data_IF_041830817040
#
_entry.id   IF_041830817040
#
_cell.length_a   1.000
_cell.length_b   1.000
_cell.length_c   1.000
_cell.angle_alpha   90.00
_cell.angle_beta   90.00
_cell.angle_gamma   90.00
#
_symmetry.space_group_name_H-M   'P 1'
#
loop_
_entity.id
_entity.type
_entity.pdbx_description
1 polymer ?
#
# COMPACT_ATOMS: atom_id res chain seq x y z
N UNK A 1 21.85 -3.63 26.59
CA UNK A 1 21.14 -4.55 25.58
C UNK A 1 20.71 -3.09 24.67
N UNK A 2 20.86 -2.82 23.24
CA UNK A 2 20.00 -2.57 22.46
C UNK A 2 18.55 -2.48 22.37
N UNK A 3 17.89 -1.57 22.68
CA UNK A 3 16.10 -1.98 22.31
C UNK A 3 15.86 -2.59 21.41
N UNK A 4 14.70 -3.46 21.00
CA UNK A 4 13.94 -3.98 19.68
C UNK A 4 12.82 -3.35 19.21
N UNK A 5 12.96 -2.57 18.71
CA UNK A 5 11.77 -1.89 17.71
C UNK A 5 10.99 -3.24 16.65
N UNK A 6 9.97 -3.55 17.15
CA UNK A 6 8.81 -4.43 16.15
C UNK A 6 8.16 -3.36 15.08
N UNK A 7 8.33 -3.51 13.71
CA UNK A 7 7.47 -3.02 12.81
C UNK A 7 7.19 -4.41 12.22
N UNK A 8 5.39 -4.34 12.33
CA UNK A 8 4.49 -5.08 11.55
C UNK A 8 4.67 -5.08 10.17
N UNK A 9 4.83 -6.07 9.16
CA UNK A 9 4.70 -5.74 7.45
C UNK A 9 3.52 -5.88 6.94
N UNK A 10 2.60 -4.98 7.88
CA UNK A 10 1.26 -5.04 7.42
C UNK A 10 1.06 -4.13 7.04
N UNK A 11 -0.35 -3.22 6.37
CA UNK A 11 -0.76 -1.91 6.47
C UNK A 11 0.33 -0.98 5.81
N UNK A 12 0.45 0.15 6.68
CA UNK A 12 1.05 1.57 5.82
C UNK A 12 2.64 1.10 5.86
N UNK A 13 3.01 -0.08 6.38
CA UNK A 13 4.70 -1.17 6.07
C UNK A 13 5.21 -0.29 4.82
N UNK A 14 4.26 -0.99 3.49
CA UNK A 14 5.44 -0.77 2.43
C UNK A 14 5.29 0.73 1.82
N UNK A 15 4.89 2.01 2.60
CA UNK A 15 4.55 3.39 2.73
C UNK A 15 5.36 3.68 3.45
N UNK A 16 5.82 3.41 4.65
CA UNK A 16 6.22 4.25 5.82
C UNK A 16 7.66 3.66 6.27
N UNK A 17 7.69 2.51 6.11
CA UNK A 17 8.81 2.05 6.67
C UNK A 17 10.10 2.60 6.31
N UNK A 18 10.46 2.64 5.39
CA UNK A 18 12.04 3.69 5.41
C UNK A 18 12.42 4.83 6.02
N UNK A 19 11.09 5.12 6.13
CA UNK A 19 10.90 6.38 7.48
C UNK A 19 11.47 6.06 8.46
N UNK A 20 10.42 5.25 9.59
CA UNK A 20 10.72 4.62 10.79
C UNK A 20 12.21 3.34 11.06
N UNK A 21 12.46 3.28 10.37
CA UNK A 21 13.39 1.96 9.95
C UNK A 21 14.24 3.02 10.33
N UNK A 22 15.14 3.94 9.95
CA UNK A 22 16.05 5.08 9.46
C UNK A 22 15.94 6.06 11.47
N UNK A 23 14.90 6.34 11.62
CA UNK A 23 14.41 7.44 12.92
C UNK A 23 14.85 6.56 13.98
N UNK A 24 14.38 4.84 13.86
CA UNK A 24 14.84 3.65 15.51
C UNK A 24 15.79 3.75 15.40
N UNK A 25 16.81 3.54 13.74
CA UNK A 25 18.30 3.00 14.05
C UNK A 25 18.77 4.34 14.42
N UNK A 26 18.81 5.70 13.97
CA UNK A 26 19.43 6.56 14.21
C UNK A 26 19.53 6.64 15.97
N UNK A 27 18.44 6.71 16.14
CA UNK A 27 17.85 6.85 18.22
C UNK A 27 18.62 5.37 18.63
N UNK A 28 19.64 4.61 18.08
CA UNK A 28 20.16 3.53 18.69
C UNK A 28 19.51 2.27 18.57
N UNK A 29 18.14 2.30 18.47
CA UNK A 29 17.87 1.12 18.46
C UNK A 29 17.58 0.07 17.16
N UNK A 30 17.52 -1.56 17.29
CA UNK A 30 17.26 -2.26 16.36
C UNK A 30 15.71 -2.34 15.72
N UNK A 31 15.64 -2.14 14.69
CA UNK A 31 14.31 -2.16 14.13
C UNK A 31 14.19 -4.15 13.75
N UNK A 32 13.00 -4.58 13.87
CA UNK A 32 13.15 -6.02 13.63
C UNK A 32 11.71 -5.80 12.86
N UNK A 33 11.06 -6.82 11.77
CA UNK A 33 10.56 -7.08 10.67
C UNK A 33 9.89 -7.89 10.74
N UNK A 34 8.77 -8.23 10.65
CA UNK A 34 7.71 -9.30 10.93
C UNK A 34 8.27 -10.24 9.20
N UNK A 35 8.30 -11.53 9.08
CA UNK A 35 8.92 -12.56 8.20
C UNK A 35 7.80 -11.97 7.12
N UNK A 36 8.24 -12.32 5.80
CA UNK A 36 6.89 -12.23 4.60
C UNK A 36 5.89 -13.19 5.16
N UNK A 37 4.86 -12.38 4.31
CA UNK A 37 3.38 -13.12 4.46
C UNK A 37 3.34 -14.44 4.47
N UNK A 38 3.28 -15.20 5.30
CA UNK A 38 2.60 -16.53 4.88
C UNK A 38 1.29 -16.89 4.86
N UNK A 39 1.11 -18.74 4.39
CA UNK A 39 -0.27 -19.08 4.86
C UNK A 39 -0.33 -19.07 6.43
N UNK A 40 0.89 -19.39 7.24
CA UNK A 40 0.70 -19.63 8.90
C UNK A 40 0.45 -18.20 9.26
N UNK A 41 1.37 -17.27 8.95
CA UNK A 41 0.79 -15.78 9.09
C UNK A 41 -0.95 -15.22 8.87
N UNK A 42 -1.11 -16.01 7.98
CA UNK A 42 -2.76 -15.40 7.58
C UNK A 42 -4.15 -16.36 8.33
N UNK A 43 -3.44 -17.28 8.36
CA UNK A 43 -3.79 -18.31 9.40
C UNK A 43 -4.33 -17.48 11.20
N UNK A 44 -3.09 -17.56 11.43
CA UNK A 44 -2.52 -17.01 12.92
C UNK A 44 -3.39 -15.39 13.10
N UNK A 45 -3.30 -14.72 11.52
CA UNK A 45 -4.24 -13.05 11.90
C UNK A 45 -5.81 -13.40 11.77
N UNK A 46 -6.00 -14.62 11.37
CA UNK A 46 -7.49 -14.85 10.66
C UNK A 46 -8.37 -15.38 12.37
N UNK A 47 -7.51 -16.31 12.85
CA UNK A 47 -8.08 -17.05 14.44
C UNK A 47 -7.69 -15.83 15.54
N UNK A 48 -7.13 -14.70 15.05
CA UNK A 48 -6.89 -13.47 16.41
C UNK A 48 -7.66 -12.69 16.40
N UNK A 49 -8.26 -12.13 15.19
CA UNK A 49 -9.09 -10.92 14.62
C UNK A 49 -10.38 -11.08 14.56
N UNK A 50 -10.88 -10.17 14.78
CA UNK A 50 -12.66 -10.16 14.36
C UNK A 50 -13.01 -10.59 13.39
N UNK A 51 -13.95 -11.12 12.94
CA UNK A 51 -14.17 -11.88 11.76
C UNK A 51 -14.71 -10.61 10.65
N UNK A 52 -15.11 -9.36 11.23
CA UNK A 52 -16.14 -8.22 9.98
C UNK A 52 -14.46 -7.67 10.04
N UNK A 53 -13.19 -7.82 10.08
CA UNK A 53 -12.00 -6.80 9.83
C UNK A 53 -12.16 -7.46 8.30
N UNK A 54 -11.35 -6.63 7.74
CA UNK A 54 -10.84 -6.75 6.21
C UNK A 54 -9.36 -7.16 6.36
N UNK A 55 -9.02 -8.24 5.54
CA UNK A 55 -7.81 -9.09 5.05
C UNK A 55 -6.83 -8.37 5.77
N UNK A 56 -6.08 -7.10 5.29
CA UNK A 56 -5.21 -6.29 5.57
C UNK A 56 -5.04 -6.31 6.87
N UNK A 57 -5.85 -5.98 7.91
CA UNK A 57 -6.29 -5.99 9.32
C UNK A 57 -5.80 -6.95 10.00
N UNK A 58 -6.64 -8.60 9.38
CA UNK A 58 -6.00 -9.73 9.77
C UNK A 58 -4.78 -10.05 9.67
N UNK A 59 -4.34 -10.06 8.47
CA UNK A 59 -2.89 -10.15 8.12
C UNK A 59 -2.01 -9.36 8.89
N UNK A 60 -2.24 -7.43 9.48
CA UNK A 60 -1.60 -7.01 10.22
C UNK A 60 -1.58 -8.04 11.78
N UNK A 61 -2.42 -8.36 12.28
CA UNK A 61 -2.78 -8.96 13.46
C UNK A 61 -1.91 -10.56 13.90
N UNK A 62 -1.56 -11.57 12.17
CA UNK A 62 -0.66 -12.54 11.84
C UNK A 62 0.77 -11.78 12.12
N UNK A 63 0.98 -10.45 11.62
CA UNK A 63 2.51 -10.28 11.91
C UNK A 63 3.07 -9.33 13.12
N UNK A 64 1.66 -8.87 13.97
CA UNK A 64 1.92 -9.19 15.21
C UNK A 64 2.23 -10.13 16.22
N UNK A 65 1.45 -11.44 16.00
CA UNK A 65 1.91 -12.22 16.15
C UNK A 65 3.22 -13.03 15.85
N UNK A 66 3.67 -12.93 14.46
CA UNK A 66 4.96 -13.12 13.85
C UNK A 66 6.08 -12.10 14.94
N UNK A 67 6.15 -11.03 15.85
CA UNK A 67 6.97 -10.25 16.25
C UNK A 67 7.00 -10.66 17.70
N UNK A 68 5.65 -11.45 18.48
CA UNK A 68 5.45 -11.39 19.81
C UNK A 68 6.81 -12.27 20.26
N UNK A 69 7.55 -11.95 21.72
CA UNK A 69 8.56 -12.49 21.85
C UNK A 69 9.85 -12.30 21.37
N UNK A 70 9.82 -11.30 20.21
CA UNK A 70 11.01 -11.17 19.71
C UNK A 70 11.75 -9.55 19.65
N UNK A 71 10.80 -8.79 20.33
CA UNK A 71 11.20 -7.32 20.38
C UNK A 71 10.85 -6.73 21.71
N UNK A 72 10.90 -5.64 22.26
CA UNK A 72 10.70 -4.77 23.49
C UNK A 72 9.39 -4.43 23.17
N UNK A 73 9.62 -3.54 22.26
CA UNK A 73 8.68 -2.75 21.60
C UNK A 73 8.05 -3.26 20.15
N UNK A 74 6.65 -2.73 20.05
CA UNK A 74 5.57 -2.87 19.10
C UNK A 74 5.35 -0.83 18.48
N UNK A 75 6.25 -0.95 17.15
CA UNK A 75 5.58 0.36 16.83
C UNK A 75 3.94 0.36 16.01
N UNK A 76 3.03 0.68 16.35
CA UNK A 76 1.87 0.78 15.93
C UNK A 76 0.81 2.34 16.34
N UNK A 77 1.72 3.12 15.11
CA UNK A 77 1.43 4.49 15.72
C UNK A 77 -0.28 4.48 15.05
N UNK A 78 -1.08 5.76 15.90
CA UNK A 78 -2.33 6.11 15.63
C UNK A 78 -2.45 7.26 14.81
N UNK A 79 -2.56 6.04 13.28
CA UNK A 79 -2.85 7.51 12.17
C UNK A 79 -4.13 7.88 11.83
N UNK A 80 -3.93 9.11 12.46
CA UNK A 80 -5.42 10.18 11.87
C UNK A 80 -5.10 10.51 10.47
N UNK A 81 -4.15 11.03 10.40
CA UNK A 81 -4.12 11.54 8.68
C UNK A 81 -2.53 11.78 8.41
N UNK A 82 -2.50 11.77 7.03
CA UNK A 82 -1.14 11.49 6.35
C UNK A 82 -0.88 12.76 5.78
N UNK A 83 -1.80 13.58 5.67
CA UNK A 83 -2.15 14.62 4.18
C UNK A 83 -2.88 15.59 4.87
N UNK A 84 -2.76 16.82 4.68
CA UNK A 84 -3.64 17.94 5.05
C UNK A 84 -4.90 17.63 4.28
N UNK A 85 -5.81 17.72 5.68
CA UNK A 85 -7.44 18.05 5.20
C UNK A 85 -8.16 16.36 4.92
N UNK A 86 -7.46 15.20 4.47
CA UNK A 86 -7.88 13.96 4.74
C UNK A 86 -7.56 13.35 6.14
N UNK A 87 -8.50 12.28 6.03
CA UNK A 87 -8.53 11.30 6.71
C UNK A 87 -7.90 10.09 6.38
N UNK A 88 -7.49 8.94 7.22
CA UNK A 88 -7.25 7.26 6.53
C UNK A 88 -8.39 6.75 7.39
N UNK A 89 -8.28 5.14 6.79
CA UNK A 89 -9.49 4.39 7.55
C UNK A 89 -9.31 4.45 8.72
N UNK A 90 -11.02 4.35 9.60
CA UNK A 90 -10.17 4.62 11.32
C UNK A 90 -10.08 3.40 11.83
N UNK A 91 -9.89 2.36 11.13
CA UNK A 91 -9.01 1.45 11.70
C UNK A 91 -7.66 1.39 12.14
N UNK A 92 -7.15 2.32 11.66
CA UNK A 92 -5.91 2.50 12.03
C UNK A 92 -5.64 3.31 13.34
N UNK A 93 -6.75 4.07 13.65
CA UNK A 93 -6.71 4.88 15.14
C UNK A 93 -7.04 3.60 15.88
N UNK A 94 -7.81 2.24 16.09
CA UNK A 94 -7.88 1.65 16.56
C UNK A 94 -7.01 0.55 16.41
N UNK A 95 -6.53 0.48 15.41
CA UNK A 95 -5.34 -0.71 15.49
C UNK A 95 -4.93 -1.13 16.93
N UNK A 96 -4.10 0.08 17.84
CA UNK A 96 -3.47 -0.01 19.22
C UNK A 96 -4.39 -0.88 20.09
N UNK A 97 -5.14 -0.49 20.17
CA UNK A 97 -6.43 -1.01 20.85
C UNK A 97 -6.73 -2.46 20.57
N UNK A 98 -6.89 -2.33 19.46
CA UNK A 98 -7.68 -3.64 19.26
C UNK A 98 -6.43 -5.00 19.18
N UNK A 99 -5.15 -4.45 19.08
CA UNK A 99 -4.03 -5.36 19.49
C UNK A 99 -3.47 -5.27 20.76
N UNK A 100 -3.87 -4.68 21.85
CA UNK A 100 -3.79 -5.23 23.28
C UNK A 100 -4.95 -5.61 23.55
N UNK A 101 -6.17 -5.22 22.95
CA UNK A 101 -7.13 -6.22 23.92
C UNK A 101 -7.61 -7.83 23.18
N UNK A 102 -6.64 -8.32 22.30
CA UNK A 102 -6.69 -9.57 21.34
C UNK A 102 -6.03 -10.20 22.04
N UNK A 103 -4.14 -9.77 22.53
CA UNK A 103 -3.36 -10.51 22.91
C UNK A 103 -2.80 -10.66 24.39
N UNK A 104 -2.83 -11.27 25.36
CA UNK A 104 -1.60 -11.71 26.22
C UNK A 104 -0.24 -11.38 25.97
N UNK A 105 0.16 -10.71 27.22
CA UNK A 105 1.40 -10.41 26.82
C UNK A 105 2.34 -9.78 25.58
N UNK A 106 1.78 -8.89 25.25
CA UNK A 106 2.50 -8.25 24.08
C UNK A 106 3.18 -7.19 24.60
N UNK A 107 4.43 -7.10 23.83
CA UNK A 107 5.55 -6.06 23.81
C UNK A 107 4.57 -4.49 24.36
N UNK A 108 5.62 -3.35 24.85
CA UNK A 108 4.80 -2.34 25.17
C UNK A 108 4.30 -1.49 23.33
N UNK A 109 3.38 -1.41 22.89
CA UNK A 109 2.81 -0.56 21.89
C UNK A 109 3.37 0.69 22.15
N UNK A 110 3.74 1.17 21.01
CA UNK A 110 4.33 2.95 20.63
C UNK A 110 2.92 3.22 20.00
N UNK A 111 2.13 3.69 20.31
CA UNK A 111 0.98 4.36 19.55
C UNK A 111 0.54 5.62 19.18
N UNK A 112 1.52 6.41 19.16
CA UNK A 112 1.42 7.70 19.06
C UNK A 112 0.96 7.92 17.98
N UNK A 113 -0.06 9.45 18.00
CA UNK A 113 -0.90 9.59 17.61
C UNK A 113 -0.34 10.35 16.20
N UNK A 114 -0.74 10.36 15.05
CA UNK A 114 -0.18 10.70 13.63
C UNK A 114 -0.78 11.61 13.30
N UNK A 115 -1.25 12.73 13.20
CA UNK A 115 -2.55 13.63 12.65
C UNK A 115 -1.90 15.02 11.89
N UNK A 116 -1.76 14.75 10.54
CA UNK A 116 -1.01 15.89 9.64
C UNK A 116 -2.51 16.84 9.29
N UNK A 117 -3.12 16.20 9.37
CA UNK A 117 -4.96 16.95 9.09
C UNK A 117 -4.55 18.81 8.63
N UNK A 118 -4.11 19.40 10.07
CA UNK A 118 -4.41 20.61 10.19
C UNK A 118 -3.09 21.66 10.38
N UNK A 119 -1.77 20.84 11.41
CA UNK A 119 -1.17 21.30 11.24
C UNK A 119 0.60 21.08 11.50
N UNK A 120 1.44 21.65 10.87
CA UNK A 120 2.09 21.04 10.33
C UNK A 120 3.21 20.42 11.89
N UNK A 121 2.61 21.42 12.68
CA UNK A 121 3.70 21.13 14.20
C UNK A 121 3.44 19.67 14.88
N UNK A 122 1.93 19.36 14.21
CA UNK A 122 1.17 17.87 14.92
C UNK A 122 2.69 16.53 14.52
N UNK A 123 3.47 17.12 13.60
CA UNK A 123 3.90 16.18 12.59
C UNK A 123 5.32 15.86 13.88
N UNK A 124 5.61 17.20 14.56
CA UNK A 124 7.27 17.01 15.49
C UNK A 124 6.78 16.69 16.47
N UNK A 125 5.25 16.84 17.17
CA UNK A 125 4.71 16.83 18.69
C UNK A 125 4.75 14.68 18.21
N UNK A 126 4.38 14.14 17.41
CA UNK A 126 4.35 13.05 17.39
C UNK A 126 5.49 12.50 16.96
N UNK A 127 6.21 12.80 16.55
CA UNK A 127 7.95 12.45 16.22
C UNK A 127 8.86 12.44 17.63
N UNK A 128 8.26 13.95 18.22
CA UNK A 128 9.01 13.67 19.87
C UNK A 128 8.81 12.87 20.47
N UNK A 129 7.37 12.68 20.86
CA UNK A 129 6.82 11.65 21.59
C UNK A 129 7.10 10.33 21.03
N UNK A 130 7.37 9.72 20.06
CA UNK A 130 7.73 8.72 19.75
C UNK A 130 9.39 8.57 20.00
N UNK A 131 9.91 9.27 19.77
CA UNK A 131 11.18 9.39 19.75
C UNK A 131 12.16 9.41 21.28
N UNK A 132 10.66 10.00 22.32
CA UNK A 132 11.05 10.06 23.97
C UNK A 132 11.11 8.20 24.94
N UNK A 133 11.08 7.52 23.45
CA UNK A 133 11.24 6.05 24.32
C UNK A 133 12.61 5.80 24.02
N UNK A 134 13.40 6.53 23.42
CA UNK A 134 14.49 5.96 23.17
C UNK A 134 15.48 7.11 23.10
N UNK A 135 15.11 7.98 23.30
CA UNK A 135 16.59 9.84 23.78
C UNK A 135 15.80 10.69 25.05
N UNK A 136 16.17 11.24 25.82
CA UNK A 136 15.78 12.13 26.49
C UNK A 136 16.08 13.90 25.31
N UNK A 137 16.90 13.58 25.11
CA UNK A 137 17.94 14.56 23.58
C UNK A 137 16.56 15.26 22.79
N UNK A 138 15.87 15.76 22.78
CA UNK A 138 14.91 16.53 21.54
C UNK A 138 15.71 16.76 20.58
N UNK A 139 16.45 17.40 20.31
CA UNK A 139 17.99 17.85 19.51
C UNK A 139 18.26 16.48 18.60
N UNK A 140 18.79 15.60 19.33
CA UNK A 140 19.43 13.66 18.46
C UNK A 140 17.49 13.45 18.27
N UNK A 141 16.47 13.27 18.66
CA UNK A 141 15.40 13.20 18.03
C UNK A 141 14.80 13.94 16.91
N UNK A 142 15.27 15.35 16.36
CA UNK A 142 14.69 16.00 15.50
C UNK A 142 15.74 15.52 14.22
N UNK A 143 17.35 15.39 14.71
CA UNK A 143 18.19 15.01 13.39
C UNK A 143 18.03 13.55 13.24
N UNK A 144 17.21 12.40 14.14
CA UNK A 144 17.38 11.59 13.57
C UNK A 144 16.18 11.57 12.61
N UNK A 145 14.95 12.06 12.58
CA UNK A 145 14.09 12.41 11.93
C UNK A 145 14.36 13.04 10.48
N UNK A 146 15.08 13.90 10.51
CA UNK A 146 15.44 14.99 9.51
C UNK A 146 16.11 13.57 8.06
N UNK A 147 16.95 12.68 8.74
CA UNK A 147 17.97 11.76 8.47
C UNK A 147 17.25 10.65 7.69
N UNK A 148 15.55 10.52 8.85
CA UNK A 148 14.74 9.90 8.30
C UNK A 148 13.79 10.20 6.91
N UNK A 149 13.42 11.32 7.23
CA UNK A 149 13.16 11.95 5.98
C UNK A 149 14.03 12.05 4.71
N UNK A 150 15.01 11.95 4.65
CA UNK A 150 16.04 11.76 3.78
C UNK A 150 15.77 10.31 2.95
N UNK A 151 15.67 9.34 4.20
CA UNK A 151 15.75 8.01 3.42
C UNK A 151 14.37 7.86 2.74
N UNK A 152 13.46 8.22 3.30
CA UNK A 152 12.34 8.29 2.61
C UNK A 152 12.45 8.82 1.62
N UNK A 153 12.87 10.11 1.19
CA UNK A 153 12.83 10.65 -0.04
C UNK A 153 13.38 9.86 -1.07
N UNK A 154 14.48 9.20 -0.58
CA UNK A 154 15.16 9.01 -1.31
C UNK A 154 14.68 7.03 -1.89
N UNK A 155 13.79 6.78 -1.27
CA UNK A 155 13.18 5.72 -1.44
C UNK A 155 11.63 5.65 -2.00
N UNK A 156 10.87 6.95 -1.93
CA UNK A 156 9.99 7.07 -2.78
C UNK A 156 10.70 7.56 -4.48
N UNK A 157 11.99 8.46 -4.45
CA UNK A 157 12.28 8.36 -6.02
C UNK A 157 12.31 7.27 -6.58
N UNK A 158 12.92 5.85 -5.94
CA UNK A 158 13.44 5.23 -6.58
C UNK A 158 11.92 4.10 -6.99
N UNK A 159 10.71 4.33 -6.37
CA UNK A 159 9.56 4.30 -6.79
C UNK A 159 8.87 4.87 -7.67
N UNK A 160 9.04 6.03 -7.98
CA UNK A 160 8.68 6.98 -9.09
C UNK A 160 9.34 6.35 -10.60
N UNK A 161 10.73 5.67 -10.07
CA UNK A 161 11.25 5.39 -11.52
C UNK A 161 10.90 3.53 -11.86
N UNK A 162 10.35 3.41 -10.92
CA UNK A 162 9.09 2.03 -11.31
C UNK A 162 9.88 1.31 -10.73
N UNK A 163 10.57 1.32 -9.61
CA UNK A 163 10.92 -0.47 -8.34
C UNK A 163 10.13 -0.64 -7.51
N UNK A 164 9.77 -1.53 -7.54
CA UNK A 164 8.63 -2.05 -6.44
C UNK A 164 8.84 -1.88 -4.55
N UNK A 165 8.18 -1.63 -4.04
CA UNK A 165 8.46 -1.21 -2.72
C UNK A 165 9.18 -2.92 -2.05
N UNK A 166 8.47 -4.00 -2.29
CA UNK A 166 9.36 -5.22 -1.39
C UNK A 166 10.45 -5.30 -2.02
N UNK A 167 11.13 -4.94 -3.16
CA UNK A 167 12.52 -5.23 -4.08
C UNK A 167 13.37 -4.52 -3.45
N UNK A 168 13.35 -2.94 -3.09
CA UNK A 168 13.80 -1.88 -2.48
C UNK A 168 13.96 -2.41 -0.87
N UNK A 169 13.28 -2.99 -0.12
CA UNK A 169 13.02 -3.34 1.28
C UNK A 169 14.04 -4.13 1.94
N UNK A 170 13.62 -5.41 0.80
CA UNK A 170 14.25 -6.93 0.83
C UNK A 170 15.96 -7.19 0.31
N UNK A 171 16.06 -6.23 -0.54
CA UNK A 171 17.53 -5.25 -0.96
C UNK A 171 17.54 -6.52 -1.95
N UNK A 172 16.73 -7.39 -2.87
CA UNK A 172 16.59 -8.25 -3.97
C UNK A 172 16.67 -7.19 -4.99
N UNK A 173 17.41 -6.60 -5.53
CA UNK A 173 17.57 -5.91 -6.92
C UNK A 173 17.51 -7.29 -7.77
N UNK A 174 16.15 -7.68 -7.78
CA UNK A 174 15.72 -8.33 -9.06
C UNK A 174 16.15 -7.69 -10.47
N UNK A 175 16.92 -7.98 -11.05
CA UNK A 175 17.35 -6.98 -12.36
C UNK A 175 15.92 -7.50 -13.12
N UNK A 176 15.05 -6.62 -13.09
CA UNK A 176 13.96 -6.79 -13.70
C UNK A 176 13.98 -6.41 -15.34
N UNK A 177 13.90 -7.54 -15.86
CA UNK A 177 13.74 -7.50 -17.27
C UNK A 177 13.83 -6.18 -18.03
N UNK A 178 14.41 -5.31 -18.94
CA UNK A 178 13.52 -4.30 -19.68
C UNK A 178 12.58 -5.02 -20.24
N UNK A 179 11.62 -3.13 -19.99
CA UNK A 179 10.52 -3.83 -20.48
C UNK A 179 10.53 -4.05 -21.93
N UNK A 180 9.70 -5.22 -22.56
CA UNK A 180 10.25 -5.65 -24.05
C UNK A 180 9.57 -4.45 -25.03
N UNK A 181 10.13 -4.42 -26.09
CA UNK A 181 9.70 -3.58 -27.24
C UNK A 181 7.81 -3.64 -27.40
N UNK A 182 7.29 -2.96 -27.45
CA UNK A 182 5.43 -3.46 -27.34
C UNK A 182 5.09 -3.61 -26.09
N UNK A 183 5.68 -4.05 -24.69
CA UNK A 183 4.93 -3.78 -23.80
C UNK A 183 3.59 -3.35 -23.67
N UNK A 184 2.91 -4.08 -23.23
CA UNK A 184 1.33 -3.34 -22.68
C UNK A 184 1.79 -2.72 -21.51
N UNK A 185 1.03 -1.45 -20.71
CA UNK A 185 1.41 -0.78 -19.95
C UNK A 185 0.17 -0.90 -19.62
N UNK A 186 -0.38 -1.18 -17.96
CA UNK A 186 -1.38 -1.89 -17.08
C UNK A 186 -1.30 -1.32 -16.09
N UNK A 187 -2.22 -0.38 -15.72
CA UNK A 187 -2.32 0.41 -14.33
C UNK A 187 -2.59 -0.79 -13.26
N UNK A 188 -1.68 -0.19 -12.07
CA UNK A 188 -2.66 -1.10 -11.01
C UNK A 188 -2.90 -0.27 -9.88
N UNK A 189 -4.41 -0.28 -9.31
CA UNK A 189 -4.57 1.14 -8.47
C UNK A 189 -5.30 -0.30 -6.93
N UNK A 190 -3.98 0.25 -5.85
CA UNK A 190 -4.67 -0.13 -4.51
C UNK A 190 -4.00 0.25 -3.29
N UNK A 191 -4.72 -0.22 -2.32
CA UNK A 191 -3.50 0.57 -1.21
C UNK A 191 -2.22 -0.08 -1.49
N UNK A 192 -1.31 0.01 -0.77
CA UNK A 192 -0.02 -0.09 -0.73
C UNK A 192 0.62 -1.71 -0.56
N UNK A 193 -0.49 -1.76 1.15
CA UNK A 193 -0.60 -3.36 1.26
C UNK A 193 -1.27 -3.98 0.36
N UNK A 194 -2.20 -4.01 -0.22
CA UNK A 194 -2.94 -4.69 -0.94
C UNK A 194 -1.69 -4.99 -2.74
N UNK A 195 -0.86 -3.90 -2.96
CA UNK A 195 -0.58 -4.30 -4.00
C UNK A 195 0.98 -4.90 -3.99
N UNK A 196 2.36 -4.74 -2.54
CA UNK A 196 2.98 -5.15 -2.62
C UNK A 196 3.40 -6.26 -1.53
N UNK A 197 2.18 -6.85 -0.69
CA UNK A 197 2.20 -8.32 -0.13
C UNK A 197 2.06 -9.31 -1.55
N UNK A 198 3.43 -9.83 -1.64
CA UNK A 198 3.18 -11.08 -2.52
C UNK A 198 2.56 -12.20 -2.31
N UNK A 199 2.15 -12.58 -0.70
CA UNK A 199 1.45 -13.31 -0.69
C UNK A 199 -0.28 -13.54 -0.26
N UNK A 200 -0.80 -12.07 -0.09
CA UNK A 200 -2.30 -11.11 0.13
C UNK A 200 -2.65 -11.86 -1.43
N UNK A 201 -1.97 -11.29 -2.58
CA UNK A 201 -2.00 -10.89 -3.90
C UNK A 201 -1.77 -12.04 -4.53
N UNK A 202 -1.62 -12.69 -4.37
CA UNK A 202 -0.76 -14.23 -5.26
C UNK A 202 0.55 -13.41 -6.40
N UNK A 203 1.47 -12.49 -5.68
CA UNK A 203 2.39 -11.90 -6.69
C UNK A 203 1.92 -11.20 -8.00
N UNK A 204 0.95 -10.80 -8.02
CA UNK A 204 -0.14 -10.25 -9.05
C UNK A 204 1.08 -9.15 -9.93
N UNK A 205 1.24 -8.41 -9.80
CA UNK A 205 2.63 -7.35 -9.89
C UNK A 205 3.33 -8.43 -11.03
N UNK A 206 4.41 -9.45 -10.21
CA UNK A 206 5.11 -10.49 -11.20
C UNK A 206 4.59 -10.80 -12.16
N UNK A 207 3.64 -11.61 -11.71
CA UNK A 207 2.30 -12.14 -12.70
C UNK A 207 2.19 -11.08 -14.26
N UNK A 208 2.04 -9.90 -13.95
CA UNK A 208 2.04 -9.14 -14.89
C UNK A 208 2.89 -9.15 -15.50
N UNK A 209 4.49 -8.85 -15.05
CA UNK A 209 5.88 -9.09 -16.09
C UNK A 209 6.15 -10.04 -16.36
N UNK A 210 5.54 -11.13 -15.82
CA UNK A 210 6.15 -12.55 -16.75
C UNK A 210 5.19 -12.70 -17.74
N UNK A 211 4.31 -12.16 -17.96
CA UNK A 211 3.15 -11.90 -18.93
C UNK A 211 3.87 -10.76 -20.38
N UNK A 212 4.65 -10.11 -19.70
CA UNK A 212 5.24 -9.01 -20.93
C UNK A 212 4.31 -7.82 -20.43
N UNK A 213 3.94 -7.40 -19.27
CA UNK A 213 3.16 -6.01 -19.04
C UNK A 213 4.01 -5.11 -18.86
N UNK A 214 3.78 -3.98 -18.89
CA UNK A 214 4.68 -3.08 -17.52
C UNK A 214 3.31 -2.64 -16.55
N UNK A 215 3.48 -3.05 -15.50
CA UNK A 215 2.62 -2.68 -14.46
C UNK A 215 3.15 -1.24 -13.86
N UNK A 216 2.06 -0.43 -13.83
CA UNK A 216 2.29 1.01 -13.33
C UNK A 216 1.44 0.90 -12.41
N UNK A 217 1.86 0.84 -11.03
CA UNK A 217 0.88 1.42 -9.67
C UNK A 217 1.15 2.94 -9.37
N UNK A 218 0.17 3.10 -8.44
CA UNK A 218 -0.22 4.58 -8.30
C UNK A 218 1.22 5.42 -7.09
N UNK A 219 1.39 4.85 -6.51
CA UNK A 219 2.99 5.18 -6.31
C UNK A 219 3.79 5.60 -7.51
N UNK A 220 3.73 5.45 -8.06
CA UNK A 220 4.75 5.45 -9.34
C UNK A 220 4.20 7.00 -10.08
N UNK A 221 3.03 7.21 -9.97
CA UNK A 221 2.83 8.47 -10.99
C UNK A 221 2.93 9.27 -10.15
N UNK A 222 2.79 10.93 -10.98
CA UNK A 222 3.36 12.17 -10.07
C UNK A 222 2.24 12.22 -9.08
N UNK A 223 2.72 12.83 -7.89
CA UNK A 223 1.48 12.90 -6.96
C UNK A 223 0.49 14.59 -7.21
N UNK A 224 1.56 15.92 -7.84
CA UNK A 224 0.86 17.00 -8.41
C UNK A 224 0.20 16.71 -9.38
N UNK A 225 0.07 15.64 -10.36
CA UNK A 225 -0.92 15.17 -11.82
C UNK A 225 -2.12 14.35 -10.68
N UNK A 226 -1.92 13.54 -10.01
CA UNK A 226 -3.06 12.81 -9.32
C UNK A 226 -3.99 14.07 -8.40
N UNK A 227 -3.24 14.76 -7.77
CA UNK A 227 -3.97 16.00 -7.14
C UNK A 227 -5.03 16.84 -8.27
N UNK A 228 -4.37 17.35 -9.39
CA UNK A 228 -5.17 18.10 -10.28
C UNK A 228 -6.20 17.30 -10.85
N UNK A 229 -5.98 15.96 -11.27
CA UNK A 229 -6.89 15.20 -11.35
C UNK A 229 -8.18 14.74 -10.17
N UNK A 230 -8.00 14.51 -9.10
CA UNK A 230 -8.56 14.64 -8.16
C UNK A 230 -9.32 15.46 -7.48
N UNK A 231 -8.95 16.98 -7.71
CA UNK A 231 -9.79 18.06 -7.99
C UNK A 231 -10.93 18.26 -8.90
N UNK A 232 -10.77 17.34 -9.97
CA UNK A 232 -11.84 17.64 -10.92
C UNK A 232 -13.53 16.82 -11.01
N UNK A 233 -13.42 16.36 -9.59
CA UNK A 233 -14.61 15.93 -8.49
C UNK A 233 -15.68 16.62 -8.00
N UNK A 234 -16.82 16.93 -8.46
CA UNK A 234 -17.70 18.17 -7.92
C UNK A 234 -17.73 18.08 -6.42
N UNK A 235 -17.06 16.88 -5.41
CA UNK A 235 -16.83 16.76 -4.39
C UNK A 235 -15.43 16.03 -3.99
N UNK A 236 -14.30 16.57 -3.46
CA UNK A 236 -13.02 16.05 -2.83
C UNK A 236 -13.84 14.85 -2.30
N UNK A 237 -12.74 13.80 -2.78
CA UNK A 237 -13.03 12.68 -1.44
C UNK A 237 -11.76 13.00 -0.31
N UNK A 238 -12.76 12.82 1.10
CA UNK A 238 -11.89 13.13 2.26
C UNK A 238 -10.80 11.82 2.50
N UNK A 239 -11.25 10.69 2.01
CA UNK A 239 -10.16 9.86 2.40
C UNK A 239 -8.94 9.92 2.03
N UNK A 240 -7.96 9.87 2.32
CA UNK A 240 -6.54 10.18 1.35
C UNK A 240 -6.44 9.08 0.15
N UNK A 241 -6.32 7.67 0.62
CA UNK A 241 -6.51 6.49 -0.41
C UNK A 241 -7.72 6.74 -1.91
N UNK A 242 -8.76 6.96 -1.33
CA UNK A 242 -9.99 7.10 -1.96
C UNK A 242 -9.34 8.44 -3.30
N UNK A 243 -9.28 9.56 -2.53
CA UNK A 243 -8.77 10.69 -3.43
C UNK A 243 -7.63 10.00 -4.67
N UNK A 244 -6.57 9.51 -3.96
CA UNK A 244 -5.35 8.58 -4.61
C UNK A 244 -6.01 8.07 -5.90
N UNK A 245 -6.89 7.13 -5.52
CA UNK A 245 -7.34 5.82 -6.38
C UNK A 245 -7.69 6.75 -7.52
N UNK A 246 -8.74 7.66 -7.19
CA UNK A 246 -9.84 7.96 -8.75
C UNK A 246 -8.47 9.23 -9.30
N UNK A 247 -7.89 9.90 -8.35
CA UNK A 247 -7.33 10.72 -9.47
C UNK A 247 -5.95 10.48 -9.84
N UNK A 248 -5.93 9.18 -9.52
CA UNK A 248 -4.78 7.98 -10.49
C UNK A 248 -5.67 7.29 -11.57
N UNK A 249 -6.73 7.00 -11.42
CA UNK A 249 -7.42 6.20 -12.26
C UNK A 249 -8.00 7.81 -13.70
N UNK A 250 -8.59 8.81 -13.21
CA UNK A 250 -8.62 9.89 -14.07
C UNK A 250 -7.58 10.25 -14.68
N UNK A 251 -6.40 10.73 -14.24
CA UNK A 251 -4.78 10.77 -14.90
C UNK A 251 -4.34 9.64 -15.90
N UNK A 252 -4.47 8.06 -15.62
CA UNK A 252 -4.34 7.24 -16.46
C UNK A 252 -5.23 7.33 -17.15
N UNK A 253 -6.78 7.56 -17.64
CA UNK A 253 -7.80 7.87 -18.36
C UNK A 253 -7.12 8.46 -19.38
N UNK A 254 -6.39 9.86 -19.22
CA UNK A 254 -5.88 10.51 -19.85
C UNK A 254 -4.67 10.39 -20.34
N UNK A 255 -3.65 9.07 -19.97
CA UNK A 255 -2.93 8.90 -20.93
C UNK A 255 -3.00 7.71 -21.75
N UNK A 256 -2.66 8.40 -22.72
CA UNK A 256 -2.88 7.26 -24.09
C UNK A 256 -2.09 6.11 -24.07
N UNK A 257 -0.67 6.35 -23.59
CA UNK A 257 -0.10 5.36 -23.10
C UNK A 257 -0.52 3.80 -22.60
N UNK A 258 -1.65 4.38 -21.63
CA UNK A 258 -1.97 3.01 -21.03
C UNK A 258 -3.07 2.28 -21.76
N UNK A 259 -2.81 0.85 -21.64
CA UNK A 259 -3.94 0.21 -22.06
C UNK A 259 -5.27 -0.61 -21.03
N UNK A 260 -4.70 -0.37 -19.94
CA UNK A 260 -5.91 -1.03 -19.04
C UNK A 260 -5.49 -0.68 -17.86
N UNK A 261 -6.68 -1.03 -16.75
CA UNK A 261 -6.38 -0.19 -15.38
C UNK A 261 -7.08 -1.66 -14.50
N UNK A 262 -6.05 -2.52 -13.68
CA UNK A 262 -6.59 -3.60 -12.61
C UNK A 262 -6.99 -2.70 -11.38
N UNK A 263 -7.89 -2.84 -10.84
CA UNK A 263 -8.09 -2.31 -9.14
C UNK A 263 -8.18 -3.70 -8.37
N UNK A 264 -7.06 -3.41 -7.29
CA UNK A 264 -7.29 -4.80 -6.45
C UNK A 264 -7.58 -3.77 -5.06
N UNK A 265 -8.41 -4.44 -4.93
CA UNK A 265 -9.62 -3.94 -3.29
C UNK A 265 -9.51 -5.05 -2.06
N UNK A 266 -9.46 -5.53 -1.05
CA UNK A 266 -9.35 -6.38 0.17
C UNK A 266 -11.03 -6.56 0.16
N UNK A 267 -11.31 -7.49 0.86
CA UNK A 267 -12.87 -7.82 1.16
C UNK A 267 -12.98 -7.74 2.42
N UNK A 268 -14.03 -7.00 2.99
CA UNK A 268 -14.54 -5.88 3.94
C UNK A 268 -13.67 -4.54 4.03
N UNK A 269 -13.49 -3.98 3.05
CA UNK A 269 -12.68 -2.59 2.96
C UNK A 269 -14.01 -1.83 2.43
N UNK A 270 -14.80 -1.36 3.87
CA UNK A 270 -15.84 -0.15 3.45
C UNK A 270 -15.10 1.11 2.80
N UNK A 271 -13.67 1.51 2.50
CA UNK A 271 -13.57 2.95 2.15
C UNK A 271 -13.83 2.57 0.25
N UNK A 272 -12.89 1.12 0.30
CA UNK A 272 -12.71 0.44 -1.41
C UNK A 272 -14.14 0.72 -2.30
N UNK A 273 -15.35 -0.45 -1.10
CA UNK A 273 -16.37 -0.71 -2.11
C UNK A 273 -17.16 0.18 -2.61
N UNK A 274 -17.31 1.60 -2.75
CA UNK A 274 -17.79 2.38 -2.88
C UNK A 274 -16.90 3.50 -4.14
N UNK A 275 -15.30 3.27 -3.68
CA UNK A 275 -14.65 4.54 -4.38
C UNK A 275 -14.09 3.60 -5.57
N UNK A 276 -13.96 2.43 -5.67
CA UNK A 276 -13.54 1.12 -6.91
C UNK A 276 -14.66 1.54 -8.09
N UNK A 277 -15.94 1.81 -7.60
CA UNK A 277 -17.62 1.89 -8.57
C UNK A 277 -17.22 3.41 -8.83
N UNK A 278 -17.28 4.58 -7.96
CA UNK A 278 -16.86 5.58 -8.47
C UNK A 278 -15.50 5.86 -9.41
N UNK A 279 -14.55 5.46 -8.87
CA UNK A 279 -13.52 5.44 -9.93
C UNK A 279 -13.50 4.68 -11.29
N UNK A 280 -14.07 3.77 -11.63
CA UNK A 280 -14.54 3.29 -13.02
C UNK A 280 -15.58 3.82 -13.40
N UNK A 281 -16.49 4.03 -13.21
CA UNK A 281 -17.76 4.83 -13.55
C UNK A 281 -16.99 6.19 -14.51
N UNK A 282 -15.75 6.97 -13.74
CA UNK A 282 -15.00 8.01 -14.35
C UNK A 282 -14.71 8.16 -15.30
N UNK A 283 -14.03 6.38 -14.93
CA UNK A 283 -13.26 5.68 -16.22
C UNK A 283 -13.79 5.57 -17.33
N UNK A 284 -14.91 5.43 -17.33
CA UNK A 284 -15.77 4.65 -18.50
C UNK A 284 -16.32 5.99 -18.61
N UNK A 285 -16.77 7.52 -18.26
CA UNK A 285 -17.57 8.48 -19.11
C UNK A 285 -16.62 9.00 -19.81
N UNK A 286 -15.25 8.75 -19.83
CA UNK A 286 -14.13 9.64 -20.18
C UNK A 286 -13.16 8.93 -21.17
N UNK A 287 -12.89 7.67 -21.16
CA UNK A 287 -12.02 6.79 -22.10
C UNK A 287 -12.55 5.49 -21.77
N UNK A 288 -13.16 4.47 -23.03
CA UNK A 288 -12.90 3.30 -23.87
C UNK A 288 -12.15 2.32 -23.33
N UNK A 289 -11.22 2.72 -21.94
CA UNK A 289 -10.21 1.89 -21.05
C UNK A 289 -10.49 0.39 -20.88
N UNK A 290 -9.73 -0.54 -20.95
CA UNK A 290 -10.53 -2.04 -20.59
C UNK A 290 -10.22 -1.81 -18.74
N UNK A 291 -10.95 -1.96 -18.05
CA UNK A 291 -11.22 -2.31 -16.44
C UNK A 291 -11.21 -3.28 -15.93
N UNK A 292 -10.86 -3.54 -14.83
CA UNK A 292 -10.94 -4.69 -13.86
C UNK A 292 -11.31 -4.58 -12.00
N UNK A 293 -11.99 -5.17 -11.70
CA UNK A 293 -11.81 -4.75 -10.09
C UNK A 293 -11.70 -6.54 -9.75
N UNK A 294 -10.15 -7.01 -8.97
CA UNK A 294 -10.07 -8.04 -8.78
C UNK A 294 -9.95 -7.60 -6.89
N UNK A 295 -10.98 -8.79 -6.34
CA UNK A 295 -10.92 -8.83 -4.76
C UNK A 295 -9.95 -9.88 -4.55
N UNK A 296 -9.47 -9.35 -2.97
CA UNK A 296 -8.54 -10.00 -2.68
C UNK A 296 -9.29 -10.63 -1.24
N UNK A 297 -9.51 -12.03 -1.21
CA UNK A 297 -10.21 -12.08 0.54
C UNK A 297 -8.82 -13.28 0.87
N UNK A 298 -9.31 -14.00 2.22
CA UNK A 298 -9.05 -15.01 2.83
C UNK A 298 -9.19 -16.79 2.25
N UNK A 299 -9.69 -16.82 1.32
CA UNK A 299 -9.85 -18.14 0.93
C UNK A 299 -9.91 -17.59 -0.52
N UNK A 300 -9.60 -16.14 -0.98
CA UNK A 300 -8.79 -16.62 -2.70
C UNK A 300 -8.19 -17.51 -3.07
N UNK A 301 -8.50 -18.32 -4.39
CA UNK A 301 -7.70 -19.28 -4.34
C UNK A 301 -6.79 -18.44 -6.12
N UNK A 302 -5.48 -19.08 -6.27
CA UNK A 302 -4.70 -18.46 -7.02
C UNK A 302 -5.09 -18.54 -8.37
N UNK A 303 -5.48 -20.21 -8.72
CA UNK A 303 -6.06 -20.40 -9.95
C UNK A 303 -7.23 -19.31 -10.36
N UNK A 304 -7.66 -18.83 -9.55
CA UNK A 304 -9.17 -18.36 -10.21
C UNK A 304 -8.69 -16.84 -10.34
N UNK A 305 -7.35 -16.04 -9.80
CA UNK A 305 -6.96 -14.82 -10.29
C UNK A 305 -6.35 -15.13 -11.05
N UNK A 306 -5.60 -15.91 -11.36
CA UNK A 306 -4.69 -16.12 -12.31
C UNK A 306 -5.44 -16.12 -14.28
N UNK A 307 -6.12 -16.95 -14.41
CA UNK A 307 -7.20 -17.01 -15.45
C UNK A 307 -7.94 -15.54 -15.14
N UNK A 308 -8.22 -14.97 -14.67
CA UNK A 308 -9.25 -13.38 -14.56
C UNK A 308 -7.82 -12.71 -15.32
N UNK A 309 -6.64 -12.97 -14.68
CA UNK A 309 -5.43 -11.61 -15.64
C UNK A 309 -5.20 -12.46 -16.73
N UNK A 310 -5.17 -13.52 -17.01
CA UNK A 310 -4.83 -14.02 -18.72
C UNK A 310 -5.99 -13.72 -19.08
N UNK A 311 -6.88 -13.87 -19.17
CA UNK A 311 -8.21 -13.53 -19.67
C UNK A 311 -8.47 -12.00 -20.28
N UNK A 312 -7.81 -10.93 -19.19
CA UNK A 312 -7.85 -9.60 -19.53
C UNK A 312 -6.84 -9.21 -20.16
N UNK A 313 -5.40 -9.80 -19.65
CA UNK A 313 -4.14 -9.30 -20.80
C UNK A 313 -4.72 -9.62 -22.39
N UNK A 314 -5.46 -10.99 -22.30
CA UNK A 314 -5.56 -11.68 -23.58
C UNK A 314 -6.44 -10.46 -24.58
N UNK A 315 -7.87 -9.90 -23.34
CA UNK A 315 -8.82 -9.19 -24.35
C UNK A 315 -7.93 -8.26 -24.64
N UNK A 316 -7.03 -7.38 -24.25
CA UNK A 316 -6.29 -6.27 -23.90
C UNK A 316 -5.55 -6.39 -25.73
N UNK A 317 -4.25 -7.50 -25.97
CA UNK A 317 -3.89 -7.88 -26.87
C UNK A 317 -5.00 -8.17 -27.83
N UNK A 318 -5.49 -8.98 -27.69
CA UNK A 318 -6.94 -9.26 -28.73
C UNK A 318 -7.63 -7.68 -29.76
N UNK A 319 -8.08 -6.76 -29.00
CA UNK A 319 -8.32 -5.51 -29.45
C UNK A 319 -7.10 -4.74 -29.70
N UNK A 320 -6.11 -5.04 -29.35
CA UNK A 320 -4.95 -3.91 -30.17
C UNK A 320 -4.81 -4.31 -31.47
N UNK A 321 -4.57 -5.73 -31.83
CA UNK A 321 -4.49 -6.34 -32.95
C UNK A 321 -5.81 -6.54 -34.00
N UNK A 322 -6.79 -6.66 -33.64
CA UNK A 322 -7.87 -6.40 -34.53
C UNK A 322 -9.07 -5.46 -34.44
N UNK A 323 -8.30 -4.21 -33.75
CA UNK A 323 -9.53 -2.71 -34.05
C UNK A 323 -9.76 -2.70 -35.37
N UNK A 324 -8.98 -3.11 -36.21
CA UNK A 324 -9.68 -3.01 -37.51
C UNK A 324 -10.57 -3.87 -38.21
N UNK A 325 -10.59 -5.11 -37.30
CA UNK A 325 -11.74 -6.80 -37.36
C UNK A 325 -13.23 -6.33 -37.79
N UNK A 326 -13.39 -5.62 -38.43
CA UNK A 326 -15.28 -5.92 -38.14
C UNK A 326 -15.69 -7.37 -38.32
N UNK A 327 -16.57 -7.89 -37.62
CA UNK A 327 -17.11 -9.22 -38.19
C UNK A 327 -17.93 -9.26 -39.61
N UNK A 328 -17.60 -9.68 -40.48
CA UNK A 328 -18.40 -10.07 -42.15
C UNK A 328 -19.78 -9.91 -41.64
N UNK A 329 -20.14 -10.63 -40.25
CA UNK A 329 -22.13 -10.88 -39.68
C UNK A 329 -22.46 -9.77 -39.07
N UNK A 330 -21.78 -8.80 -38.40
CA UNK A 330 -22.32 -7.59 -38.28
C UNK A 330 -22.21 -7.54 -36.48
#
# INVERSE_FOLDING_TARGET
MTAKVGIPRGLFFYKLYPLWKTFFEELGTEVVVSDQTSKRILDDGVKSCVDEACLPVKLFFGHVINLKGKVDYLFIPRLTSISRNEYICPKFGGLPDMIRNSFDNIPLVIDTEINLRKKKENEIKAVLETGRYFSSDDAAIIKAYEKALESYGNYKKQIESGIFPGDIIDKKLAVLKKPQENALNIAVIGHAYNLYDRYANMDLLRKLKNMGVNPVTVEMLDSGEIDSYAKTLNKQMFWYFGRKAVGSALSISNNENMNGIIYIMAFGCGVDSFVCDMAERNVRNRRDIPYIVLTIDEHSGEAGLDTRLEAFIDMIRWRKKNEADVSAYG
#
